data_IF_211130134098
#
_entry.id   IF_211130134098
#
_cell.length_a   1.000
_cell.length_b   1.000
_cell.length_c   1.000
_cell.angle_alpha   90.00
_cell.angle_beta   90.00
_cell.angle_gamma   90.00
#
_symmetry.space_group_name_H-M   'P 1'
#
loop_
_entity.id
_entity.type
_entity.pdbx_description
1 polymer ?
#
# COMPACT_ATOMS: atom_id res chain seq x y z
N UNK A 1 3.08 4.47 -19.62
CA UNK A 1 3.46 4.71 -18.08
C UNK A 1 2.34 5.87 -17.42
N UNK A 2 1.76 5.12 -16.67
CA UNK A 2 0.83 6.26 -15.77
C UNK A 2 1.15 7.61 -15.39
N UNK A 3 0.52 8.38 -16.28
CA UNK A 3 0.51 9.92 -15.66
C UNK A 3 0.68 10.42 -14.75
N UNK A 4 0.24 9.61 -13.08
CA UNK A 4 0.23 10.17 -12.15
C UNK A 4 1.85 10.16 -11.48
N UNK A 5 2.91 8.91 -11.83
CA UNK A 5 4.04 8.24 -11.51
C UNK A 5 4.71 9.91 -12.03
N UNK A 6 4.51 10.29 -13.07
CA UNK A 6 6.00 11.32 -13.28
C UNK A 6 6.22 12.57 -12.82
N UNK A 7 4.73 12.85 -11.96
CA UNK A 7 5.54 13.40 -10.79
C UNK A 7 5.96 13.08 -9.80
N UNK A 8 6.44 11.62 -9.49
CA UNK A 8 7.24 11.21 -8.72
C UNK A 8 8.81 11.06 -9.05
N UNK A 9 8.32 11.01 -10.05
CA UNK A 9 9.77 10.67 -11.32
C UNK A 9 10.82 12.46 -11.29
N UNK A 10 10.31 13.35 -11.45
CA UNK A 10 10.42 14.93 -11.21
C UNK A 10 11.14 15.29 -9.72
N UNK A 11 10.16 14.44 -8.72
CA UNK A 11 11.02 14.84 -7.26
C UNK A 11 12.18 13.59 -7.01
N UNK A 12 11.90 11.97 -7.51
CA UNK A 12 13.37 11.41 -7.45
C UNK A 12 14.90 12.14 -8.36
N UNK A 13 14.38 13.00 -9.46
CA UNK A 13 15.50 13.74 -9.60
C UNK A 13 16.01 15.17 -8.73
N UNK A 14 15.51 15.21 -7.79
CA UNK A 14 15.58 16.45 -7.22
C UNK A 14 16.30 15.96 -5.52
N UNK A 15 15.79 14.71 -5.38
CA UNK A 15 15.63 13.92 -3.39
C UNK A 15 16.92 12.74 -3.88
N UNK A 16 17.43 12.54 -2.61
CA UNK A 16 18.10 11.29 -2.54
C UNK A 16 17.82 9.85 -2.38
N UNK A 17 16.98 9.59 -2.98
CA UNK A 17 16.02 8.32 -3.36
C UNK A 17 16.43 7.62 -4.45
N UNK A 18 15.94 6.19 -4.99
CA UNK A 18 16.38 5.95 -6.00
C UNK A 18 14.96 4.75 -6.11
N UNK A 19 13.98 5.39 -7.54
CA UNK A 19 12.54 5.46 -7.84
C UNK A 19 12.99 3.92 -8.53
N UNK A 20 12.65 2.93 -8.07
CA UNK A 20 12.60 1.43 -8.64
C UNK A 20 11.11 1.32 -9.47
N UNK A 21 10.68 0.66 -10.63
CA UNK A 21 9.55 -0.12 -10.81
C UNK A 21 10.08 -1.65 -11.57
N UNK A 22 9.69 -2.20 -9.99
CA UNK A 22 9.86 -4.08 -10.47
C UNK A 22 8.83 -4.25 -11.15
N UNK A 23 8.96 -5.21 -11.89
CA UNK A 23 8.15 -6.15 -13.07
C UNK A 23 7.70 -7.68 -11.94
N UNK A 24 6.23 -7.82 -11.93
CA UNK A 24 5.80 -9.30 -10.86
C UNK A 24 5.96 -10.02 -11.74
N UNK A 25 6.17 -11.73 -11.74
CA UNK A 25 6.41 -12.81 -12.39
C UNK A 25 5.33 -12.92 -13.34
N UNK A 26 5.79 -13.10 -14.52
CA UNK A 26 4.73 -12.89 -15.54
C UNK A 26 3.79 -12.26 -15.74
N UNK A 27 3.63 -10.80 -15.07
CA UNK A 27 2.79 -10.02 -14.38
C UNK A 27 1.83 -9.85 -13.46
N UNK A 28 2.01 -10.94 -12.56
CA UNK A 28 1.31 -10.93 -11.11
C UNK A 28 2.68 -10.52 -10.19
N UNK A 29 1.73 -10.72 -8.92
CA UNK A 29 2.46 -11.08 -7.46
C UNK A 29 1.66 -11.96 -6.93
N UNK A 30 2.77 -12.74 -5.66
CA UNK A 30 2.70 -13.78 -4.92
C UNK A 30 2.11 -12.92 -3.63
N UNK A 31 0.85 -12.42 -3.49
CA UNK A 31 0.29 -11.08 -2.44
C UNK A 31 -0.45 -11.69 -1.10
N UNK A 32 0.30 -12.67 -0.58
CA UNK A 32 -0.57 -13.65 0.08
C UNK A 32 -2.04 -13.72 0.49
N UNK A 33 -2.23 -14.02 -1.01
CA UNK A 33 -3.89 -14.49 -0.95
C UNK A 33 -4.13 -15.76 -1.30
N UNK A 34 -4.78 -16.57 -0.52
CA UNK A 34 -4.37 -17.91 -1.02
C UNK A 34 -5.70 -18.48 -1.85
N UNK A 35 -6.79 -17.46 -2.05
CA UNK A 35 -7.45 -17.82 -2.79
C UNK A 35 -7.10 -17.37 -4.41
N UNK A 36 -6.35 -16.49 -4.42
CA UNK A 36 -5.82 -15.69 -5.72
C UNK A 36 -5.41 -16.81 -6.92
N UNK A 37 -5.76 -16.36 -8.17
CA UNK A 37 -5.69 -17.75 -9.06
C UNK A 37 -4.54 -17.12 -10.58
N UNK A 38 -3.46 -16.48 -9.75
CA UNK A 38 -2.54 -15.78 -10.26
C UNK A 38 -1.30 -16.48 -10.13
N UNK A 39 -0.61 -16.34 -11.55
CA UNK A 39 0.07 -17.38 -11.50
C UNK A 39 1.79 -17.78 -10.92
N UNK A 40 1.73 -16.64 -10.02
CA UNK A 40 2.81 -15.84 -9.25
C UNK A 40 2.29 -16.66 -7.89
N UNK A 41 1.01 -16.27 -7.44
CA UNK A 41 0.73 -17.69 -6.06
C UNK A 41 0.15 -18.91 -6.15
N UNK A 42 0.20 -19.42 -7.17
CA UNK A 42 0.34 -20.96 -7.94
C UNK A 42 1.60 -21.41 -7.41
N UNK A 43 2.47 -20.76 -8.42
CA UNK A 43 4.05 -21.09 -8.10
C UNK A 43 4.41 -20.71 -7.15
N UNK A 44 4.00 -20.16 -6.11
CA UNK A 44 4.24 -19.84 -4.68
C UNK A 44 5.72 -18.92 -4.73
N UNK A 45 5.58 -18.17 -5.58
CA UNK A 45 6.86 -17.19 -6.20
C UNK A 45 7.43 -16.36 -4.87
N UNK A 46 8.48 -16.82 -4.57
CA UNK A 46 9.22 -15.90 -3.34
C UNK A 46 9.72 -14.57 -3.79
N UNK A 47 8.44 -13.96 -3.28
CA UNK A 47 8.72 -12.47 -3.20
C UNK A 47 9.91 -11.69 -2.35
N UNK A 48 10.09 -12.07 -0.98
CA UNK A 48 10.98 -11.71 0.10
C UNK A 48 11.87 -11.87 -1.43
N UNK A 49 12.68 -13.10 -1.45
CA UNK A 49 14.11 -13.34 -2.45
C UNK A 49 14.44 -12.18 -3.10
N UNK A 50 13.22 -12.23 -4.03
CA UNK A 50 12.86 -11.10 -5.15
C UNK A 50 13.53 -9.71 -4.49
N UNK A 51 12.77 -8.98 -3.81
CA UNK A 51 12.76 -7.58 -3.21
C UNK A 51 14.20 -7.71 -2.64
N UNK A 52 14.87 -9.58 -1.63
CA UNK A 52 15.97 -8.83 -1.02
C UNK A 52 17.18 -8.73 -2.39
N UNK A 53 17.37 -9.64 -3.40
CA UNK A 53 18.21 -9.33 -4.45
C UNK A 53 18.54 -8.18 -4.78
N UNK A 54 16.98 -7.54 -4.93
CA UNK A 54 16.84 -6.28 -5.56
C UNK A 54 17.58 -5.21 -4.87
N UNK A 55 17.31 -5.28 -3.48
CA UNK A 55 18.00 -4.13 -2.68
C UNK A 55 19.21 -4.34 -2.48
N UNK A 56 20.06 -5.58 -2.96
CA UNK A 56 21.67 -5.94 -2.86
C UNK A 56 21.76 -5.14 -4.03
N UNK A 57 21.32 -5.31 -5.13
CA UNK A 57 21.92 -4.87 -6.59
C UNK A 57 22.25 -3.33 -6.51
N UNK A 58 20.73 -2.73 -6.02
CA UNK A 58 20.55 -1.51 -5.94
C UNK A 58 22.28 -1.07 -4.81
N UNK A 59 22.19 -1.60 -3.75
CA UNK A 59 23.46 -1.28 -2.87
C UNK A 59 24.78 -1.42 -3.27
N UNK A 60 24.95 -2.15 -4.39
CA UNK A 60 26.50 -3.14 -4.69
C UNK A 60 26.37 -1.83 -6.05
N UNK A 61 25.41 -2.07 -6.81
CA UNK A 61 25.23 -1.06 -7.91
C UNK A 61 25.48 0.81 -7.92
N UNK A 62 24.74 1.07 -7.18
CA UNK A 62 24.40 2.52 -6.74
C UNK A 62 25.40 3.38 -5.41
N UNK A 63 25.44 2.52 -4.43
CA UNK A 63 25.80 2.60 -3.42
C UNK A 63 24.61 3.51 -2.62
N UNK A 64 23.46 3.04 -3.01
CA UNK A 64 22.43 3.03 -2.11
C UNK A 64 22.10 2.73 -0.32
N UNK A 65 21.43 2.91 0.46
CA UNK A 65 21.46 2.03 1.77
C UNK A 65 20.36 0.81 1.23
N UNK A 66 21.04 0.00 0.86
CA UNK A 66 20.07 -1.15 0.46
C UNK A 66 19.64 -2.38 1.96
N UNK A 67 19.75 -1.44 2.76
CA UNK A 67 18.58 -1.80 3.89
C UNK A 67 17.55 -2.02 4.21
N UNK A 68 16.90 -0.61 3.57
CA UNK A 68 15.68 -0.24 3.70
C UNK A 68 15.27 0.00 2.38
N UNK A 69 13.70 0.31 2.34
CA UNK A 69 12.96 0.86 1.49
C UNK A 69 11.83 1.10 1.87
N UNK A 70 11.09 1.88 0.90
CA UNK A 70 9.37 1.91 0.46
C UNK A 70 9.00 1.70 -0.46
N UNK A 71 7.91 1.27 0.17
CA UNK A 71 6.60 0.75 -1.38
C UNK A 71 5.71 1.26 -1.32
N UNK A 72 5.35 1.51 -2.94
CA UNK A 72 3.70 1.97 -3.30
C UNK A 72 3.26 1.31 -4.02
N UNK A 73 2.26 0.65 -3.44
CA UNK A 73 1.52 0.02 -4.79
C UNK A 73 -0.23 0.41 -5.33
N UNK A 74 -0.60 0.25 -5.95
CA UNK A 74 -2.10 0.43 -6.50
C UNK A 74 -2.60 -1.29 -7.07
N UNK A 75 -3.81 -1.36 -6.60
CA UNK A 75 -4.87 -2.72 -6.46
C UNK A 75 -3.77 -3.85 -6.04
N UNK A 76 -3.45 -4.67 -6.84
CA UNK A 76 -2.28 -5.87 -6.63
C UNK A 76 -0.85 -5.22 -6.17
N UNK A 77 -0.54 -4.29 -6.60
CA UNK A 77 0.50 -3.82 -5.98
C UNK A 77 0.70 -3.07 -4.59
N UNK A 78 -0.84 -2.75 -4.13
CA UNK A 78 -1.24 -2.34 -3.37
C UNK A 78 -1.28 -3.49 -1.91
N UNK A 79 -1.41 -4.61 -2.52
CA UNK A 79 -1.58 -6.16 -1.80
C UNK A 79 0.07 -6.12 -1.69
N UNK A 80 0.90 -6.11 -2.92
CA UNK A 80 2.08 -6.38 -2.84
C UNK A 80 2.81 -5.73 -1.53
N UNK A 81 2.38 -4.32 -1.45
CA UNK A 81 2.91 -3.60 -0.32
C UNK A 81 2.77 -4.08 1.36
N UNK A 82 1.49 -4.34 0.86
CA UNK A 82 0.77 -5.03 2.63
C UNK A 82 2.08 -6.65 2.53
N UNK A 83 1.94 -7.21 1.65
CA UNK A 83 3.37 -8.46 1.62
C UNK A 83 4.46 -7.95 2.31
N UNK A 84 5.16 -6.89 1.81
CA UNK A 84 6.38 -6.56 1.94
C UNK A 84 6.64 -6.38 3.62
N UNK A 85 5.55 -5.29 3.98
CA UNK A 85 5.48 -5.08 5.39
C UNK A 85 5.09 -6.23 6.49
N UNK A 86 4.12 -6.99 6.21
CA UNK A 86 4.22 -7.81 7.06
C UNK A 86 5.11 -9.02 6.98
N UNK A 87 5.96 -9.46 5.94
CA UNK A 87 7.09 -10.20 5.92
C UNK A 87 8.43 -9.81 5.55
N UNK A 88 8.65 -8.60 5.82
CA UNK A 88 10.04 -8.05 5.47
C UNK A 88 9.80 -6.61 6.12
N UNK A 89 9.78 -6.47 7.56
CA UNK A 89 9.03 -5.20 8.56
C UNK A 89 10.69 -4.60 8.66
N UNK A 90 11.36 -5.34 9.34
CA UNK A 90 13.03 -4.90 9.38
C UNK A 90 13.65 -4.08 8.53
N UNK A 91 13.30 -4.23 6.90
CA UNK A 91 13.81 -3.51 6.09
C UNK A 91 12.58 -2.54 5.72
N UNK A 92 11.12 -2.42 6.06
CA UNK A 92 10.41 -1.79 5.50
C UNK A 92 10.15 -0.14 6.21
N UNK A 93 10.76 0.61 5.25
CA UNK A 93 10.42 1.78 6.48
C UNK A 93 9.17 2.88 6.08
N UNK A 94 8.31 2.35 5.27
CA UNK A 94 6.70 2.40 4.92
C UNK A 94 6.49 1.87 4.02
N UNK A 95 5.20 2.10 3.64
CA UNK A 95 4.29 1.35 2.72
C UNK A 95 3.39 2.89 2.49
N UNK A 96 3.02 2.91 1.23
CA UNK A 96 1.29 2.84 0.89
C UNK A 96 0.90 2.27 -0.24
N UNK A 97 -0.58 1.49 0.42
CA UNK A 97 -1.42 0.91 -0.63
C UNK A 97 -2.81 1.45 -0.98
N UNK A 98 -2.93 1.43 -2.24
CA UNK A 98 -3.85 1.93 -2.88
C UNK A 98 -4.62 1.30 -3.45
N UNK A 99 -6.10 1.68 -3.03
CA UNK A 99 -7.11 0.61 -3.89
C UNK A 99 -6.64 -0.73 -3.12
N UNK A 100 -6.82 -1.09 -2.60
CA UNK A 100 -6.14 -2.70 -1.92
C UNK A 100 -6.24 -2.70 0.15
N UNK A 101 -7.00 -3.88 0.23
CA UNK A 101 -7.06 -3.82 1.90
C UNK A 101 -6.62 -5.24 1.80
N UNK A 102 -5.94 -5.73 3.67
CA UNK A 102 -5.43 -6.70 4.03
C UNK A 102 -6.56 -7.83 3.30
N UNK A 103 -5.93 -8.82 3.29
CA UNK A 103 -6.57 -10.59 3.43
C UNK A 103 -7.21 -10.76 4.70
N UNK A 104 -8.15 -11.44 4.29
CA UNK A 104 -8.70 -11.43 5.97
C UNK A 104 -7.90 -12.93 6.28
N UNK A 105 -8.36 -13.56 7.70
CA UNK A 105 -7.69 -14.40 8.17
C UNK A 105 -7.97 -15.94 7.64
N UNK A 106 -9.23 -15.89 6.90
CA UNK A 106 -9.48 -16.95 5.64
C UNK A 106 -8.87 -17.69 4.66
N UNK A 107 -8.04 -15.87 3.90
CA UNK A 107 -7.52 -15.61 2.72
C UNK A 107 -5.71 -15.48 3.22
N UNK A 108 -5.58 -14.87 3.82
CA UNK A 108 -4.38 -15.12 4.36
C UNK A 108 -3.58 -16.04 4.52
N UNK A 109 -2.22 -16.34 3.70
CA UNK A 109 -1.62 -17.37 3.62
C UNK A 109 0.43 -17.05 3.99
N UNK A 110 0.33 -15.64 3.98
CA UNK A 110 1.55 -15.28 4.88
C UNK A 110 1.98 -15.71 5.79
N UNK A 111 2.83 -15.59 6.32
CA UNK A 111 3.11 -15.74 8.04
C UNK A 111 3.63 -14.11 8.13
N UNK A 112 3.27 -13.99 9.26
CA UNK A 112 3.36 -12.28 9.79
C UNK A 112 4.34 -11.85 10.36
N UNK A 113 5.48 -11.38 10.71
CA UNK A 113 5.90 -10.88 11.54
C UNK A 113 5.84 -10.24 12.83
N UNK A 114 3.93 -9.40 12.60
CA UNK A 114 3.47 -9.04 12.91
C UNK A 114 3.89 -7.76 13.94
N UNK A 115 5.21 -6.87 13.08
CA UNK A 115 6.04 -6.01 13.43
C UNK A 115 5.23 -4.51 12.51
N UNK A 116 5.29 -3.14 13.37
CA UNK A 116 4.45 -2.01 13.28
C UNK A 116 5.65 -1.27 11.95
N UNK A 117 5.07 -1.08 10.90
CA UNK A 117 5.45 0.11 10.09
C UNK A 117 4.95 1.19 9.86
N UNK A 118 4.80 1.94 9.30
CA UNK A 118 4.40 3.07 8.70
C UNK A 118 3.35 2.98 7.72
N UNK A 119 1.87 2.84 7.53
CA UNK A 119 1.50 2.71 6.62
C UNK A 119 0.49 3.82 6.30
N UNK A 120 0.64 3.81 4.89
CA UNK A 120 -0.52 5.09 4.01
C UNK A 120 -1.69 4.08 3.47
N UNK A 121 -3.12 3.97 3.32
CA UNK A 121 -3.98 3.55 2.70
C UNK A 121 -4.74 4.46 2.15
N UNK A 122 -5.07 4.35 0.77
CA UNK A 122 -5.46 4.87 0.01
C UNK A 122 -6.87 4.20 -0.53
N UNK A 123 -8.44 4.38 -0.28
CA UNK A 123 -9.56 3.47 -0.71
C UNK A 123 -10.59 4.53 -1.06
N UNK A 124 -11.27 3.99 -1.82
CA UNK A 124 -12.48 4.10 -2.57
C UNK A 124 -13.72 3.73 -1.81
N UNK A 125 -14.89 4.49 -1.67
CA UNK A 125 -15.95 3.97 -0.65
C UNK A 125 -16.72 2.60 -1.93
N UNK A 126 -16.46 3.67 -3.44
CA UNK A 126 -17.47 2.57 -4.27
C UNK A 126 -16.66 1.83 -4.84
N UNK A 127 -15.40 1.42 -4.76
CA UNK A 127 -14.36 0.01 -5.31
C UNK A 127 -15.69 -0.75 -5.07
N UNK A 128 -15.89 -1.24 -6.47
CA UNK A 128 -16.20 -2.77 -6.77
C UNK A 128 -15.66 -4.17 -6.66
N UNK A 129 -14.47 -3.89 -6.72
CA UNK A 129 -13.35 -4.90 -6.95
C UNK A 129 -12.53 -5.48 -5.72
N UNK A 130 -12.32 -4.10 -4.86
CA UNK A 130 -11.36 -4.50 -3.43
C UNK A 130 -12.74 -3.86 -2.74
N UNK A 131 -13.74 -4.46 -1.72
CA UNK A 131 -14.64 -3.69 -1.29
C UNK A 131 -13.75 -2.88 -0.21
N UNK A 132 -14.02 -1.56 0.17
CA UNK A 132 -14.24 -1.26 1.08
C UNK A 132 -14.95 -1.13 2.52
N UNK A 133 -15.94 -1.99 2.73
CA UNK A 133 -16.76 -2.77 3.46
C UNK A 133 -15.83 -4.06 3.89
N UNK A 134 -15.14 -4.68 2.98
CA UNK A 134 -14.42 -5.79 3.16
C UNK A 134 -15.33 -6.38 2.40
N UNK A 135 -14.63 -8.14 2.55
CA UNK A 135 -15.63 -8.89 1.78
C UNK A 135 -14.65 -9.46 0.83
N UNK A 136 -15.94 -10.38 -0.43
CA UNK A 136 -15.28 -10.76 -1.70
C UNK A 136 -14.70 -9.31 -3.10
N UNK A 137 -13.42 -10.21 -2.56
CA UNK A 137 -12.63 -8.98 -3.86
C UNK A 137 -12.67 -9.86 -4.89
N UNK A 138 -13.66 -9.25 -6.26
CA UNK A 138 -13.69 -10.11 -7.34
C UNK A 138 -13.25 -9.15 -8.76
N UNK A 139 -12.72 -9.57 -9.44
CA UNK A 139 -12.04 -9.42 -10.70
C UNK A 139 -12.85 -9.75 -11.68
N UNK A 140 -13.51 -9.22 -12.59
CA UNK A 140 -14.00 -10.01 -13.97
C UNK A 140 -14.96 -11.09 -12.91
N UNK A 141 -15.63 -10.95 -12.53
CA UNK A 141 -16.51 -11.70 -11.76
C UNK A 141 -15.80 -12.99 -11.22
N UNK A 142 -14.47 -13.22 -11.34
CA UNK A 142 -13.93 -14.03 -10.48
C UNK A 142 -13.21 -13.45 -9.29
N UNK A 143 -13.38 -14.53 -7.89
CA UNK A 143 -12.95 -14.49 -6.72
C UNK A 143 -11.79 -14.47 -6.84
N UNK A 144 -10.87 -13.71 -5.97
CA UNK A 144 -9.64 -13.71 -5.29
C UNK A 144 -9.52 -13.50 -3.94
N UNK A 145 -10.63 -14.41 -3.41
CA UNK A 145 -10.68 -14.40 -1.72
C UNK A 145 -11.11 -13.34 -1.15
N UNK A 146 -11.01 -13.46 0.08
CA UNK A 146 -11.56 -11.96 1.23
C UNK A 146 -10.82 -11.14 1.33
N UNK A 147 -11.01 -9.81 1.85
CA UNK A 147 -10.16 -9.09 1.89
C UNK A 147 -11.00 -8.47 3.49
N UNK A 148 -10.24 -7.66 4.61
CA UNK A 148 -10.69 -7.37 5.84
C UNK A 148 -11.04 -5.82 5.59
N UNK A 149 -12.41 -4.97 5.94
CA UNK A 149 -12.80 -4.01 5.65
C UNK A 149 -11.19 -2.50 5.80
N UNK A 150 -11.47 -1.36 4.85
CA UNK A 150 -10.79 -0.91 4.85
C UNK A 150 -10.37 -0.50 6.36
N UNK A 151 -11.09 -0.24 7.13
CA UNK A 151 -11.42 0.08 8.97
C UNK A 151 -10.92 -1.12 9.55
N UNK A 152 -10.76 -2.16 9.32
CA UNK A 152 -10.45 -3.09 9.74
C UNK A 152 -8.70 -3.34 9.35
N UNK A 153 -8.80 -2.93 8.40
CA UNK A 153 -7.26 -2.85 7.71
C UNK A 153 -6.38 -1.84 8.31
N UNK A 154 -7.05 -0.54 8.08
CA UNK A 154 -6.04 0.86 9.02
C UNK A 154 -6.13 -0.01 10.89
N UNK A 155 -7.19 -0.16 11.36
CA UNK A 155 -6.97 -0.44 13.04
C UNK A 155 -6.15 -1.57 13.15
N UNK A 156 -5.44 -2.23 12.29
CA UNK A 156 -4.91 -3.78 12.37
C UNK A 156 -3.26 -3.14 12.25
N UNK A 157 -3.32 -2.07 11.54
CA UNK A 157 -1.57 -1.18 11.64
C UNK A 157 -1.63 -0.13 12.72
N UNK A 158 -2.45 0.56 13.12
CA UNK A 158 -2.77 1.01 14.40
C UNK A 158 -2.55 0.40 15.66
N UNK A 159 -3.11 -0.68 16.04
CA UNK A 159 -2.97 -1.50 16.49
C UNK A 159 -1.51 -2.77 17.31
N UNK A 160 -0.73 -2.31 15.99
CA UNK A 160 0.48 -2.95 16.03
C UNK A 160 1.26 -2.03 16.38
N UNK A 161 0.67 -0.59 15.80
CA UNK A 161 1.85 0.38 16.11
C UNK A 161 1.18 1.12 17.59
N UNK A 162 0.78 0.09 18.36
CA UNK A 162 0.29 0.64 19.84
C UNK A 162 -0.39 1.48 20.02
N UNK A 163 -1.37 2.03 18.78
CA UNK A 163 -2.60 3.40 19.53
C UNK A 163 -3.44 2.66 19.82
N UNK A 164 -4.42 4.04 20.68
CA UNK A 164 -5.10 3.45 21.58
C UNK A 164 -5.99 4.93 21.82
N UNK A 165 -7.46 5.01 20.99
CA UNK A 165 -7.69 5.61 20.66
C UNK A 165 -8.56 6.00 19.41
N UNK A 166 -8.70 7.24 18.85
CA UNK A 166 -9.62 7.72 17.53
C UNK A 166 -8.28 8.41 17.17
N UNK A 167 -8.40 8.62 15.39
CA UNK A 167 -7.28 9.17 14.81
C UNK A 167 -7.37 10.59 14.63
N UNK A 168 -6.60 11.94 14.28
CA UNK A 168 -7.19 13.09 14.00
C UNK A 168 -8.23 12.81 12.58
N UNK A 169 -9.20 13.27 12.50
CA UNK A 169 -10.02 13.41 11.27
C UNK A 169 -10.26 14.80 10.46
N UNK A 170 -9.38 15.02 9.00
CA UNK A 170 -9.17 16.02 8.59
C UNK A 170 -10.33 15.95 6.73
N UNK A 171 -10.87 16.34 6.51
CA UNK A 171 -10.91 16.83 5.45
C UNK A 171 -10.30 17.34 4.07
N UNK A 172 -10.01 16.92 2.80
CA UNK A 172 -9.01 17.88 2.10
C UNK A 172 -10.08 18.37 1.06
N UNK A 173 -9.01 19.67 0.72
CA UNK A 173 -9.73 20.34 -0.32
C UNK A 173 -10.37 19.68 -1.75
N UNK A 174 -11.85 19.51 -1.81
CA UNK A 174 -12.46 19.22 -3.05
C UNK A 174 -11.68 20.27 -3.85
N UNK A 175 -11.01 19.71 -5.40
CA UNK A 175 -10.33 20.25 -6.42
C UNK A 175 -10.84 20.39 -7.86
N UNK A 176 -11.97 19.55 -7.36
CA UNK A 176 -12.85 19.07 -8.74
C UNK A 176 -14.26 18.40 -8.27
N UNK A 177 -14.99 19.50 -7.85
CA UNK A 177 -16.46 18.71 -7.71
C UNK A 177 -17.66 18.45 -8.64
N UNK A 178 -16.66 18.66 -9.88
CA UNK A 178 -17.40 17.37 -10.79
C UNK A 178 -17.46 15.89 -10.79
N UNK A 179 -16.68 15.62 -10.09
CA UNK A 179 -16.40 14.16 -10.24
C UNK A 179 -17.01 13.43 -8.90
N UNK A 180 -17.42 14.05 -7.88
CA UNK A 180 -18.15 13.91 -6.98
C UNK A 180 -17.83 12.61 -5.78
N UNK A 181 -16.34 13.17 -5.53
CA UNK A 181 -15.35 12.57 -4.72
C UNK A 181 -15.23 13.65 -3.79
N UNK A 182 -14.65 13.15 -2.78
CA UNK A 182 -14.29 13.95 -1.46
C UNK A 182 -13.16 12.64 -1.13
N UNK A 183 -12.26 13.67 0.14
CA UNK A 183 -11.25 13.12 0.77
C UNK A 183 -11.19 13.26 2.22
N UNK A 184 -12.26 12.23 2.84
CA UNK A 184 -11.73 12.62 4.35
C UNK A 184 -10.17 11.84 4.84
N UNK A 185 -9.37 12.51 5.20
CA UNK A 185 -7.69 11.61 5.90
C UNK A 185 -8.23 11.36 7.52
N UNK A 186 -7.47 10.23 7.93
CA UNK A 186 -7.65 10.07 9.55
C UNK A 186 -6.10 9.55 9.83
N UNK A 187 -5.64 10.20 10.95
CA UNK A 187 -3.94 9.79 10.99
C UNK A 187 -4.16 9.35 12.76
N UNK A 188 -2.99 8.58 12.34
CA UNK A 188 -2.73 8.41 13.89
C UNK A 188 -1.57 8.40 14.16
N UNK A 189 -0.83 9.60 14.91
CA UNK A 189 0.78 10.21 14.84
C UNK A 189 0.89 10.51 16.38
N UNK A 190 2.00 10.22 16.93
CA UNK A 190 3.06 10.32 18.58
C UNK A 190 4.11 9.60 18.24
N UNK A 191 4.96 10.45 19.23
CA UNK A 191 6.05 10.39 19.17
C UNK A 191 7.01 9.66 18.28
N UNK A 192 8.00 8.60 18.91
CA UNK A 192 8.32 7.54 17.48
C UNK A 192 7.16 6.67 16.63
N UNK A 193 6.44 6.59 17.23
CA UNK A 193 5.44 5.51 16.73
C UNK A 193 5.33 5.48 15.13
N UNK A 194 5.00 4.11 14.68
CA UNK A 194 4.52 4.26 13.24
C UNK A 194 3.70 5.28 12.69
N UNK A 195 3.65 5.56 11.98
CA UNK A 195 2.77 6.62 11.39
C UNK A 195 1.90 5.74 10.80
N UNK A 196 0.39 6.30 10.97
CA UNK A 196 -1.21 5.18 10.10
C UNK A 196 -1.92 6.07 9.15
N UNK A 197 -1.62 6.45 8.10
CA UNK A 197 -2.85 6.83 7.79
C UNK A 197 -3.95 6.66 6.87
N UNK A 198 -5.07 7.06 6.89
CA UNK A 198 -5.87 6.23 5.97
C UNK A 198 -6.42 7.87 4.86
N UNK A 199 -6.38 7.62 3.71
CA UNK A 199 -7.48 8.63 3.05
C UNK A 199 -8.67 7.82 2.56
N UNK A 200 -9.75 8.43 2.91
CA UNK A 200 -11.27 7.75 2.51
C UNK A 200 -11.53 8.63 1.26
N UNK A 201 -11.53 7.98 0.29
CA UNK A 201 -11.83 8.63 -1.19
C UNK A 201 -13.40 8.33 -1.07
N UNK A 202 -14.31 9.19 -0.75
CA UNK A 202 -15.86 8.90 -0.49
C UNK A 202 -16.41 9.32 -2.15
N UNK A 203 -16.80 8.28 -2.53
CA UNK A 203 -17.42 7.93 -3.97
C UNK A 203 -16.46 7.77 -5.32
N UNK A 204 -15.11 7.46 -4.43
CA UNK A 204 -13.89 6.91 -5.36
C UNK A 204 -14.24 5.69 -5.31
N UNK A 205 -13.92 5.03 -6.86
CA UNK A 205 -13.87 3.31 -7.41
C UNK A 205 -12.42 2.65 -7.84
N UNK A 206 -12.51 1.91 -8.03
CA UNK A 206 -11.08 0.76 -7.86
C UNK A 206 -10.03 1.80 -8.74
N UNK A 207 -9.75 3.03 -8.88
CA UNK A 207 -8.76 3.46 -9.35
C UNK A 207 -7.60 4.55 -8.63
N UNK A 208 -7.14 5.31 -9.32
CA UNK A 208 -6.58 6.28 -8.54
C UNK A 208 -7.54 7.49 -8.36
N UNK A 209 -6.95 7.88 -6.91
CA UNK A 209 -7.65 9.36 -6.73
C UNK A 209 -7.84 10.24 -7.26
N UNK A 210 -8.56 10.62 -7.82
CA UNK A 210 -8.78 12.22 -9.00
C UNK A 210 -7.81 13.80 -8.34
N UNK A 211 -8.82 13.58 -7.11
CA UNK A 211 -8.28 15.09 -6.48
C UNK A 211 -6.78 15.24 -5.51
N UNK A 212 -6.12 14.06 -5.23
CA UNK A 212 -4.80 13.89 -4.66
C UNK A 212 -4.14 13.01 -5.84
N UNK A 213 -3.07 13.43 -6.09
CA UNK A 213 -1.33 12.70 -6.56
C UNK A 213 -1.77 11.48 -5.69
N UNK A 214 -1.38 10.38 -5.26
CA UNK A 214 -1.76 9.39 -4.27
C UNK A 214 -0.02 8.88 -4.23
N UNK A 215 0.70 9.58 -5.65
CA UNK A 215 2.19 8.80 -5.44
C UNK A 215 2.85 10.15 -5.03
N UNK A 216 2.22 11.33 -4.81
CA UNK A 216 3.10 12.81 -4.49
C UNK A 216 2.64 12.26 -2.97
N UNK A 217 1.15 11.96 -2.68
CA UNK A 217 1.34 12.13 -0.87
C UNK A 217 1.74 10.97 -0.61
N UNK A 218 1.91 9.87 -1.33
CA UNK A 218 2.73 8.86 -0.63
C UNK A 218 4.58 9.48 -0.57
N UNK A 219 4.86 10.07 -1.12
CA UNK A 219 6.43 10.26 -0.94
C UNK A 219 6.28 11.68 -0.16
N UNK A 220 5.43 12.35 0.06
CA UNK A 220 5.44 13.68 1.53
C UNK A 220 5.25 12.51 3.06
N UNK A 221 4.56 11.34 2.62
CA UNK A 221 4.69 10.41 3.75
C UNK A 221 5.40 10.16 3.93
N UNK A 222 6.36 9.30 3.30
CA UNK A 222 7.61 8.62 3.71
C UNK A 222 8.65 9.79 4.09
N UNK A 223 8.85 10.69 3.44
CA UNK A 223 9.71 11.77 4.26
C UNK A 223 9.95 12.52 5.23
N UNK A 224 8.43 12.27 6.25
CA UNK A 224 8.24 12.06 7.66
C UNK A 224 8.50 10.89 8.43
N UNK A 225 8.97 9.74 7.77
CA UNK A 225 8.95 8.62 8.35
C UNK A 225 10.77 8.26 8.29
N UNK A 226 11.57 9.07 9.80
CA UNK A 226 12.75 8.47 10.01
C UNK A 226 12.96 7.33 11.07
#
# INVERSE_FOLDING_TARGET
MMKPAENLEKEAGKEPFLLVYPDGYKRYWNECRKSATSVANQENINEQAFFEAMLHYFNKNYGVNGKHFYAIGLSGGGHMAYKLALTMPDKCKGISAIVANLPDQTNLDCEEAKKPVPVMIINGTNDAVNPYTGGEMKVNGSSFGRVLSTENTFTYWASLAGYKGKPKVETLPDSNSGNKQTITKYTFKKGRKPEVVLLKVIGGEHAFPEDVNGFTESWQFFKRQK
#
